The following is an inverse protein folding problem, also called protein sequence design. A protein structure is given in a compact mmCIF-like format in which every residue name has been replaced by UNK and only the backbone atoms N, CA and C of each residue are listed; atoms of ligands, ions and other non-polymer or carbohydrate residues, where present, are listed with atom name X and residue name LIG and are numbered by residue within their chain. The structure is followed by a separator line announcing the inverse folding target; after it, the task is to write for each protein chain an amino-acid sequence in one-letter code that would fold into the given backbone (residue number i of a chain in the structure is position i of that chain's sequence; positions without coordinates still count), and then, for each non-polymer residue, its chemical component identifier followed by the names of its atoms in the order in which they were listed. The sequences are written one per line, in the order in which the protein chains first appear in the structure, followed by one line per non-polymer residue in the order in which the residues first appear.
data_IF_106392304479
#
_entry.id   IF_106392304479
#
_cell.length_a   1.000
_cell.length_b   1.000
_cell.length_c   1.000
_cell.angle_alpha   90.00
_cell.angle_beta   90.00
_cell.angle_gamma   90.00
#
_symmetry.space_group_name_H-M   'P 1'
#
loop_
_entity.id
_entity.type
_entity.pdbx_description
1 polymer ?
#
# COMPACT_ATOMS: atom_id res chain seq x y z
N UNK A 1 -48.43 -8.39 -0.03
CA UNK A 1 -46.59 -8.28 0.38
C UNK A 1 -46.86 -7.99 1.71
N UNK A 2 -47.04 -6.59 2.27
CA UNK A 2 -47.32 -5.41 3.34
C UNK A 2 -48.07 -6.27 4.15
N UNK A 3 -49.44 -6.68 4.18
CA UNK A 3 -50.24 -7.19 4.79
C UNK A 3 -49.34 -8.65 5.88
N UNK A 4 -49.07 -9.82 5.01
CA UNK A 4 -48.25 -11.01 5.43
C UNK A 4 -46.86 -10.74 5.90
N UNK A 5 -46.26 -9.71 5.93
CA UNK A 5 -44.91 -9.17 6.81
C UNK A 5 -45.00 -8.55 7.82
N UNK A 6 -46.61 -8.03 7.92
CA UNK A 6 -47.42 -7.60 9.35
C UNK A 6 -47.79 -8.64 10.10
N UNK A 7 -48.35 -9.52 9.59
CA UNK A 7 -48.85 -10.79 10.34
C UNK A 7 -47.93 -11.74 10.70
N UNK A 8 -46.82 -11.57 10.03
CA UNK A 8 -45.82 -12.34 10.24
C UNK A 8 -44.59 -11.59 11.69
N UNK A 9 -44.76 -10.69 11.58
CA UNK A 9 -44.37 -9.17 12.82
C UNK A 9 -44.80 -9.34 13.93
N UNK A 10 -46.18 -9.69 13.76
CA UNK A 10 -47.39 -9.89 14.93
C UNK A 10 -47.15 -10.84 15.77
N UNK A 11 -46.76 -11.85 14.81
CA UNK A 11 -46.98 -13.51 15.77
C UNK A 11 -45.74 -13.28 16.04
N UNK A 12 -44.39 -13.29 15.47
CA UNK A 12 -43.00 -13.40 16.35
C UNK A 12 -43.54 -12.37 17.17
N UNK A 13 -43.67 -11.05 17.61
CA UNK A 13 -43.80 -10.25 18.64
C UNK A 13 -44.54 -11.26 19.79
N UNK A 14 -46.08 -11.65 19.35
CA UNK A 14 -46.26 -12.16 20.51
C UNK A 14 -45.98 -13.92 21.29
N UNK A 15 -45.02 -14.13 19.80
CA UNK A 15 -44.52 -15.71 20.65
C UNK A 15 -43.09 -15.24 21.18
N UNK A 16 -42.48 -14.07 21.22
CA UNK A 16 -41.31 -13.46 21.45
C UNK A 16 -41.59 -13.23 23.22
N UNK A 17 -42.90 -12.57 23.67
CA UNK A 17 -43.47 -12.39 24.94
C UNK A 17 -43.63 -13.14 25.95
N UNK A 18 -44.43 -14.37 24.98
CA UNK A 18 -44.88 -16.03 25.67
C UNK A 18 -43.21 -16.35 26.04
N UNK A 19 -42.52 -16.21 25.15
CA UNK A 19 -40.88 -16.88 25.47
C UNK A 19 -40.16 -16.21 26.67
N UNK A 20 -40.61 -14.94 26.73
CA UNK A 20 -40.09 -14.28 27.30
C UNK A 20 -40.35 -14.34 29.16
N UNK A 21 -42.04 -14.66 28.92
CA UNK A 21 -42.62 -15.01 29.86
C UNK A 21 -42.13 -16.20 30.69
N UNK A 22 -42.23 -17.01 29.82
CA UNK A 22 -41.94 -18.29 30.19
C UNK A 22 -40.20 -18.70 30.47
N UNK A 23 -39.44 -17.70 29.64
CA UNK A 23 -38.19 -17.77 30.48
C UNK A 23 -37.77 -17.05 32.30
N UNK A 24 -38.91 -15.92 32.27
CA UNK A 24 -38.96 -15.74 33.61
C UNK A 24 -38.74 -16.34 34.25
N UNK A 25 -39.90 -17.00 34.17
CA UNK A 25 -40.50 -18.15 35.15
C UNK A 25 -39.38 -19.51 35.63
N UNK A 26 -38.54 -19.36 34.29
CA UNK A 26 -37.65 -21.03 34.61
C UNK A 26 -36.65 -19.94 35.37
N UNK A 27 -36.38 -18.99 34.95
CA UNK A 27 -35.15 -18.00 35.65
C UNK A 27 -35.76 -17.80 37.57
N UNK A 28 -36.94 -17.36 37.77
CA UNK A 28 -37.57 -17.64 39.13
C UNK A 28 -37.34 -19.20 40.02
N UNK A 29 -37.38 -20.01 39.00
CA UNK A 29 -37.47 -21.54 39.65
C UNK A 29 -35.94 -22.06 39.62
N UNK A 30 -35.14 -21.24 39.21
CA UNK A 30 -33.69 -21.66 38.95
C UNK A 30 -32.96 -21.30 39.90
N UNK A 31 -33.55 -19.87 40.76
CA UNK A 31 -33.03 -18.61 41.81
C UNK A 31 -33.14 -19.89 42.83
N UNK A 32 -34.89 -20.31 42.91
CA UNK A 32 -35.50 -20.91 44.10
C UNK A 32 -34.35 -22.24 44.37
N UNK A 33 -33.91 -23.06 43.40
CA UNK A 33 -33.14 -24.57 43.46
C UNK A 33 -31.62 -24.05 43.90
N UNK A 34 -31.09 -23.42 44.16
CA UNK A 34 -29.59 -23.02 44.63
C UNK A 34 -28.48 -23.56 43.27
N UNK A 35 -27.84 -23.14 43.00
CA UNK A 35 -26.38 -23.10 41.80
C UNK A 35 -27.11 -23.93 40.37
N UNK A 36 -26.65 -22.82 39.66
CA UNK A 36 -26.12 -23.26 38.25
C UNK A 36 -25.29 -23.71 38.14
N UNK A 37 -24.84 -24.57 37.06
CA UNK A 37 -23.82 -24.82 36.26
C UNK A 37 -23.12 -23.98 36.28
N UNK A 38 -22.07 -23.56 35.35
CA UNK A 38 -21.09 -22.37 34.55
C UNK A 38 -21.65 -22.82 33.31
N UNK A 39 -22.46 -23.81 32.79
CA UNK A 39 -22.47 -24.61 31.84
C UNK A 39 -24.08 -23.74 30.85
N UNK A 40 -24.74 -23.52 32.08
CA UNK A 40 -25.82 -22.62 32.11
C UNK A 40 -25.71 -21.45 32.30
N UNK A 41 -25.38 -20.80 32.94
CA UNK A 41 -24.18 -19.37 32.72
C UNK A 41 -24.19 -18.65 31.23
N UNK A 42 -23.48 -19.47 30.86
CA UNK A 42 -22.53 -19.39 29.41
C UNK A 42 -23.86 -19.44 28.15
N UNK A 43 -24.93 -20.18 28.19
CA UNK A 43 -26.08 -20.78 27.70
C UNK A 43 -26.86 -19.61 27.73
N UNK A 44 -27.32 -19.03 28.77
CA UNK A 44 -27.34 -17.72 28.94
C UNK A 44 -27.18 -16.37 28.61
N UNK A 45 -25.95 -16.44 28.93
CA UNK A 45 -25.09 -15.21 27.79
C UNK A 45 -25.29 -15.26 26.85
N UNK A 46 -25.13 -16.50 25.89
CA UNK A 46 -25.18 -16.26 24.67
C UNK A 46 -26.50 -16.09 24.40
N UNK A 47 -27.20 -16.32 24.93
CA UNK A 47 -28.79 -16.35 24.42
C UNK A 47 -29.26 -14.37 24.27
N UNK A 48 -28.71 -13.76 26.20
CA UNK A 48 -28.96 -12.55 25.99
C UNK A 48 -28.04 -11.46 25.06
N UNK A 49 -26.84 -12.15 24.64
CA UNK A 49 -26.27 -11.72 22.86
C UNK A 49 -26.95 -11.67 21.71
N UNK A 50 -27.52 -12.87 21.55
CA UNK A 50 -28.26 -13.05 20.79
C UNK A 50 -29.92 -12.34 20.74
N UNK A 51 -30.31 -12.24 22.18
CA UNK A 51 -31.48 -10.81 22.38
C UNK A 51 -31.28 -9.70 21.83
N UNK A 52 -30.19 -9.18 22.23
CA UNK A 52 -29.56 -7.83 21.84
C UNK A 52 -29.20 -7.56 20.56
N UNK A 53 -28.21 -9.03 19.90
CA UNK A 53 -28.55 -8.69 17.99
C UNK A 53 -29.72 -8.61 17.58
N UNK A 54 -30.46 -9.15 18.05
CA UNK A 54 -32.14 -8.87 17.50
C UNK A 54 -32.70 -7.68 17.59
N UNK A 55 -32.74 -7.34 18.94
CA UNK A 55 -33.50 -5.97 18.85
C UNK A 55 -32.76 -4.51 18.11
N UNK A 56 -31.79 -4.63 17.58
CA UNK A 56 -30.96 -3.93 16.95
C UNK A 56 -30.91 -4.09 15.50
N UNK A 57 -31.29 -5.54 15.11
CA UNK A 57 -32.05 -5.44 13.69
C UNK A 57 -33.21 -5.29 13.59
N UNK A 58 -34.01 -4.93 14.23
CA UNK A 58 -35.60 -4.67 14.32
C UNK A 58 -35.16 -2.68 14.33
N UNK A 59 -34.40 -2.60 15.20
CA UNK A 59 -34.63 -1.08 14.90
C UNK A 59 -34.06 -0.83 13.24
N UNK A 60 -33.04 -1.54 12.57
CA UNK A 60 -32.66 -1.61 11.44
C UNK A 60 -33.86 -1.20 10.43
N UNK A 61 -34.60 -2.37 10.70
CA UNK A 61 -35.63 -2.74 9.83
C UNK A 61 -36.61 -1.75 9.59
N UNK A 62 -36.94 -0.81 10.87
CA UNK A 62 -37.61 0.55 11.29
C UNK A 62 -36.86 1.42 10.97
N UNK A 63 -36.03 2.00 10.64
CA UNK A 63 -35.25 2.87 9.91
C UNK A 63 -35.18 2.36 8.32
N UNK A 64 -34.78 1.65 7.63
CA UNK A 64 -35.13 1.14 6.52
C UNK A 64 -36.33 1.42 5.87
N UNK A 65 -37.43 1.09 6.90
CA UNK A 65 -38.88 1.41 6.73
C UNK A 65 -39.32 2.79 6.66
N UNK A 66 -38.67 3.45 7.50
CA UNK A 66 -39.13 4.79 7.25
C UNK A 66 -38.43 5.59 6.18
N UNK A 67 -36.94 5.13 5.20
CA UNK A 67 -36.67 5.59 4.24
C UNK A 67 -37.45 5.11 3.61
N UNK A 68 -38.18 3.70 3.56
CA UNK A 68 -38.71 3.85 1.70
C UNK A 68 -39.90 4.60 2.22
N UNK A 69 -40.70 4.76 3.18
CA UNK A 69 -41.48 5.70 3.15
C UNK A 69 -41.56 7.15 2.51
N UNK A 70 -40.38 7.79 3.05
CA UNK A 70 -39.63 8.80 2.30
C UNK A 70 -39.62 8.81 1.02
N UNK A 71 -38.88 7.48 0.45
CA UNK A 71 -38.56 7.45 -0.93
C UNK A 71 -39.74 7.44 -1.98
N UNK A 72 -41.00 6.99 -1.33
CA UNK A 72 -42.15 6.84 -1.50
C UNK A 72 -42.76 8.68 -2.06
N UNK A 73 -42.51 9.01 -0.93
CA UNK A 73 -43.47 10.44 -1.11
C UNK A 73 -42.17 11.87 -1.86
N UNK A 74 -40.94 11.32 -1.98
CA UNK A 74 -40.23 11.81 -2.91
C UNK A 74 -40.37 12.00 -4.43
N UNK A 75 -40.85 10.29 -4.56
CA UNK A 75 -41.24 9.88 -5.94
C UNK A 75 -42.65 10.60 -6.52
N UNK A 76 -43.71 10.72 -5.21
CA UNK A 76 -44.91 10.93 -5.43
C UNK A 76 -44.86 12.76 -6.04
N UNK A 77 -43.94 13.29 -5.44
CA UNK A 77 -43.25 14.33 -5.90
C UNK A 77 -42.85 14.64 -7.04
N UNK A 78 -42.21 13.99 -7.34
CA UNK A 78 -41.13 13.96 -8.85
C UNK A 78 -42.68 13.89 -9.31
N UNK A 79 -43.14 12.50 -9.47
CA UNK A 79 -44.51 12.52 -10.31
C UNK A 79 -45.61 13.59 -11.01
N UNK A 80 -45.70 14.35 -9.39
CA UNK A 80 -46.70 15.68 -9.31
C UNK A 80 -45.91 16.74 -10.50
N UNK A 81 -44.19 16.99 -10.14
CA UNK A 81 -43.69 18.06 -10.91
C UNK A 81 -43.55 17.92 -12.56
N UNK A 82 -43.59 16.10 -12.78
CA UNK A 82 -43.55 15.94 -14.04
C UNK A 82 -44.76 15.97 -14.92
N UNK A 83 -45.87 16.51 -14.27
CA UNK A 83 -47.04 16.67 -14.66
C UNK A 83 -47.38 17.94 -15.50
N UNK A 84 -46.33 18.79 -15.12
CA UNK A 84 -46.61 20.16 -15.71
C UNK A 84 -46.52 20.20 -16.99
N UNK A 85 -47.03 20.62 -18.11
CA UNK A 85 -46.60 20.76 -19.51
C UNK A 85 -45.82 21.97 -19.98
N UNK A 86 -44.72 22.06 -19.79
CA UNK A 86 -44.24 23.68 -20.80
C UNK A 86 -42.48 22.65 -21.36
N UNK A 87 -42.81 22.51 -22.40
CA UNK A 87 -41.65 22.75 -23.37
C UNK A 87 -41.45 21.54 -24.72
N UNK A 88 -42.48 21.72 -25.83
CA UNK A 88 -42.02 21.07 -27.01
C UNK A 88 -40.96 20.49 -27.14
N UNK A 89 -40.72 18.89 -26.74
CA UNK A 89 -41.02 18.03 -27.16
C UNK A 89 -41.86 17.10 -27.07
N UNK A 90 -42.42 15.92 -27.77
CA UNK A 90 -43.17 14.70 -27.73
C UNK A 90 -43.35 14.37 -26.80
N UNK A 91 -44.49 14.97 -25.85
CA UNK A 91 -45.00 14.87 -24.36
C UNK A 91 -45.27 13.01 -24.02
N UNK A 92 -45.65 12.52 -25.32
CA UNK A 92 -45.93 11.16 -25.16
C UNK A 92 -45.59 10.58 -25.18
N UNK A 93 -44.12 9.96 -25.68
CA UNK A 93 -43.21 9.02 -25.70
C UNK A 93 -42.24 9.18 -24.16
N UNK A 94 -41.74 10.42 -23.81
CA UNK A 94 -41.07 10.72 -22.81
C UNK A 94 -41.98 10.38 -21.37
N UNK A 95 -43.03 10.08 -21.15
CA UNK A 95 -44.18 9.53 -20.40
C UNK A 95 -44.15 8.59 -20.20
N UNK A 96 -44.37 7.41 -21.68
CA UNK A 96 -44.62 6.04 -21.97
C UNK A 96 -43.15 5.18 -21.50
N UNK A 97 -42.21 6.35 -21.60
CA UNK A 97 -40.65 5.09 -21.00
C UNK A 97 -40.68 5.54 -19.66
N UNK A 98 -40.82 6.72 -19.03
CA UNK A 98 -40.85 7.02 -17.53
C UNK A 98 -41.75 5.79 -16.43
N UNK A 99 -42.89 5.60 -17.19
CA UNK A 99 -43.89 4.94 -16.80
C UNK A 99 -43.36 3.30 -16.89
N UNK A 100 -43.13 3.06 -18.03
CA UNK A 100 -42.66 1.62 -18.55
C UNK A 100 -40.62 1.68 -17.54
N UNK A 101 -40.33 2.53 -17.14
CA UNK A 101 -38.94 2.61 -16.00
C UNK A 101 -39.70 2.34 -14.77
N UNK A 102 -40.42 3.00 -13.99
CA UNK A 102 -41.08 3.19 -12.91
C UNK A 102 -41.76 1.90 -12.85
N UNK A 103 -42.45 1.39 -13.47
CA UNK A 103 -42.82 -0.08 -13.54
C UNK A 103 -41.92 -1.75 -13.49
N UNK A 104 -40.99 -1.00 -14.11
CA UNK A 104 -39.59 -1.77 -14.24
C UNK A 104 -39.36 -1.90 -12.75
N UNK A 105 -38.82 -1.20 -11.85
CA UNK A 105 -38.58 -0.86 -10.70
C UNK A 105 -39.07 -1.96 -9.57
N UNK A 106 -40.88 -1.46 -9.83
CA UNK A 106 -41.59 -1.85 -8.93
C UNK A 106 -42.45 -3.12 -9.13
N UNK A 107 -42.08 -3.62 -9.99
CA UNK A 107 -42.69 -4.60 -10.38
C UNK A 107 -41.82 -6.37 -10.94
N UNK A 108 -40.56 -6.07 -11.09
CA UNK A 108 -39.67 -6.66 -12.37
C UNK A 108 -39.81 -6.72 -13.68
N UNK A 109 -39.35 -7.68 -14.38
CA UNK A 109 -38.97 -7.91 -15.96
C UNK A 109 -40.56 -8.71 -16.13
N UNK A 110 -40.80 -9.32 -15.67
CA UNK A 110 -42.00 -10.43 -15.90
C UNK A 110 -43.39 -9.57 -16.18
N UNK A 111 -43.34 -8.94 -15.51
CA UNK A 111 -44.72 -7.90 -15.42
C UNK A 111 -45.02 -6.85 -16.18
N UNK A 112 -44.47 -6.37 -17.35
CA UNK A 112 -43.98 -5.31 -18.13
C UNK A 112 -44.99 -5.78 -19.79
N UNK A 113 -45.78 -4.75 -20.26
CA UNK A 113 -46.23 -5.07 -21.72
C UNK A 113 -45.59 -5.18 -22.71
N UNK A 114 -45.26 -6.03 -23.59
CA UNK A 114 -44.17 -6.12 -24.59
C UNK A 114 -43.96 -4.67 -25.83
N UNK A 115 -44.83 -4.11 -25.54
CA UNK A 115 -45.09 -2.67 -26.14
C UNK A 115 -44.02 -1.69 -25.11
N UNK A 116 -44.29 -1.65 -23.91
CA UNK A 116 -43.58 -0.81 -22.51
C UNK A 116 -42.20 -1.15 -22.82
N UNK A 117 -41.80 -2.90 -22.88
CA UNK A 117 -40.33 -3.52 -22.57
C UNK A 117 -39.65 -2.98 -23.81
N UNK A 118 -40.12 -2.84 -25.36
CA UNK A 118 -39.71 -2.29 -26.68
C UNK A 118 -39.00 -0.88 -26.45
N UNK A 119 -39.54 -0.20 -25.21
CA UNK A 119 -39.36 1.34 -25.38
C UNK A 119 -37.95 1.44 -24.81
N UNK A 120 -37.73 0.64 -24.13
CA UNK A 120 -36.67 0.12 -22.78
C UNK A 120 -35.39 -0.61 -23.75
N UNK A 121 -34.78 -0.77 -24.89
CA UNK A 121 -33.64 -1.16 -25.51
C UNK A 121 -32.71 -0.30 -25.38
N UNK A 122 -31.66 -1.57 -24.57
CA UNK A 122 -30.22 -0.03 -24.37
C UNK A 122 -29.23 0.31 -25.64
N UNK A 123 -29.80 -0.40 -26.57
CA UNK A 123 -28.90 -0.44 -27.75
C UNK A 123 -29.31 0.44 -28.76
N UNK A 124 -30.43 1.25 -28.74
CA UNK A 124 -30.76 2.75 -29.52
C UNK A 124 -30.88 3.91 -28.68
N UNK A 125 -30.62 4.67 -28.47
CA UNK A 125 -30.18 6.06 -28.49
C UNK A 125 -31.72 6.54 -28.19
N UNK A 126 -32.24 6.57 -29.70
CA UNK A 126 -33.69 7.19 -29.67
C UNK A 126 -34.97 6.36 -28.72
N UNK A 127 -34.48 5.49 -28.23
CA UNK A 127 -35.58 4.22 -27.64
C UNK A 127 -34.95 4.12 -26.18
N UNK A 128 -34.18 4.75 -25.86
CA UNK A 128 -33.86 4.67 -24.10
C UNK A 128 -32.84 4.54 -24.19
N UNK A 129 -31.87 3.80 -24.78
CA UNK A 129 -31.03 4.10 -24.61
C UNK A 129 -29.86 5.00 -23.72
N UNK A 130 -30.26 6.71 -23.82
CA UNK A 130 -29.91 7.63 -22.98
C UNK A 130 -30.42 7.53 -21.31
N UNK A 131 -30.84 7.11 -21.15
CA UNK A 131 -31.54 6.91 -19.67
C UNK A 131 -30.96 5.48 -18.91
N UNK A 132 -30.55 4.50 -19.20
CA UNK A 132 -29.76 3.61 -18.62
C UNK A 132 -28.90 4.20 -18.19
N UNK A 133 -28.94 4.21 -16.54
CA UNK A 133 -27.61 4.88 -15.97
C UNK A 133 -26.14 3.93 -16.29
N UNK A 134 -25.26 4.57 -17.12
CA UNK A 134 -24.15 3.38 -16.57
C UNK A 134 -24.05 3.64 -15.30
N UNK A 135 -23.45 2.42 -15.18
CA UNK A 135 -23.04 2.29 -13.05
C UNK A 135 -21.49 2.84 -13.34
N UNK A 136 -21.81 4.09 -12.70
CA UNK A 136 -20.58 5.10 -11.90
C UNK A 136 -19.77 4.31 -11.34
N UNK A 137 -18.50 3.55 -11.86
CA UNK A 137 -17.62 2.65 -11.17
C UNK A 137 -16.46 4.10 -10.41
N UNK A 138 -16.95 4.62 -8.88
CA UNK A 138 -16.15 6.18 -8.01
C UNK A 138 -14.66 4.77 -8.55
N UNK A 139 -14.16 4.39 -8.66
CA UNK A 139 -12.86 3.60 -8.46
C UNK A 139 -11.52 4.74 -9.39
N UNK A 140 -10.67 4.96 -9.32
CA UNK A 140 -9.80 5.76 -9.65
C UNK A 140 -8.62 4.53 -10.34
N UNK A 141 -8.84 4.24 -11.29
CA UNK A 141 -7.44 3.20 -12.42
C UNK A 141 -5.72 3.80 -12.33
N UNK A 142 -5.13 3.78 -11.24
CA UNK A 142 -3.92 4.28 -11.28
C UNK A 142 -2.73 3.03 -11.33
N UNK A 143 -2.08 4.07 -12.26
CA UNK A 143 -0.74 2.59 -12.83
C UNK A 143 0.46 2.83 -11.14
N UNK A 144 0.57 1.53 -10.96
CA UNK A 144 1.42 1.31 -9.87
C UNK A 144 2.54 2.24 -9.59
N UNK A 145 3.13 2.83 -8.83
CA UNK A 145 3.86 3.50 -8.47
C UNK A 145 5.49 2.53 -8.13
N UNK A 146 6.81 2.38 -8.81
CA UNK A 146 7.36 1.62 -8.24
C UNK A 146 8.25 1.63 -6.84
N UNK A 147 8.08 1.44 -6.09
CA UNK A 147 9.20 2.00 -4.62
C UNK A 147 10.05 1.03 -3.89
N UNK A 148 11.50 1.26 -4.35
CA UNK A 148 12.52 0.72 -3.74
C UNK A 148 12.30 0.71 -2.19
N UNK A 149 12.37 -1.19 -1.82
CA UNK A 149 12.31 -1.34 -0.42
C UNK A 149 13.69 -1.23 0.45
N UNK A 150 14.71 -0.46 -0.11
CA UNK A 150 15.76 -0.29 0.77
C UNK A 150 15.66 0.26 1.77
N UNK A 151 14.67 0.74 2.44
CA UNK A 151 14.31 1.23 3.83
C UNK A 151 13.78 -0.06 4.51
N UNK A 152 13.49 -0.74 4.14
CA UNK A 152 13.15 -2.22 5.15
C UNK A 152 14.55 -2.96 5.31
N UNK A 153 15.62 -2.47 4.51
CA UNK A 153 16.71 -3.33 4.97
C UNK A 153 18.08 -2.57 5.37
N UNK A 154 17.35 -1.62 5.46
CA UNK A 154 18.85 -0.42 6.03
C UNK A 154 18.68 0.13 7.62
N UNK A 155 18.90 0.70 8.04
CA UNK A 155 18.84 0.90 9.76
C UNK A 155 18.33 2.46 9.46
N UNK A 156 17.10 2.77 10.02
CA UNK A 156 16.28 3.87 10.27
C UNK A 156 16.50 4.16 11.05
N UNK A 157 17.00 5.67 11.90
CA UNK A 157 17.16 6.68 12.63
C UNK A 157 16.36 8.04 12.16
N UNK A 158 15.61 8.12 13.88
CA UNK A 158 14.34 9.91 13.78
C UNK A 158 15.66 10.29 14.82
N UNK A 159 15.95 11.65 14.12
CA UNK A 159 16.47 12.81 14.81
C UNK A 159 15.21 14.29 14.97
N UNK A 160 15.63 15.17 15.83
CA UNK A 160 15.21 16.70 15.40
C UNK A 160 16.27 17.24 15.54
N UNK A 161 17.28 16.88 15.45
CA UNK A 161 18.26 17.45 15.02
C UNK A 161 18.48 17.53 13.57
N UNK A 162 19.39 18.93 12.61
CA UNK A 162 19.07 18.66 11.10
C UNK A 162 20.33 17.31 10.52
N UNK A 163 21.34 16.66 11.97
CA UNK A 163 21.66 15.38 11.34
C UNK A 163 21.85 15.19 12.53
N UNK A 164 22.61 13.43 12.13
CA UNK A 164 23.01 12.62 13.02
C UNK A 164 24.96 12.62 13.01
N UNK A 165 25.26 12.92 13.89
CA UNK A 165 27.11 12.42 13.95
C UNK A 165 26.97 11.13 14.50
N UNK A 166 27.73 10.11 13.69
CA UNK A 166 28.06 8.91 14.37
C UNK A 166 29.45 8.60 14.44
N UNK A 167 29.83 8.31 15.44
CA UNK A 167 31.60 7.80 16.05
C UNK A 167 31.62 6.40 15.02
N UNK A 168 32.62 6.54 14.33
CA UNK A 168 33.04 5.33 13.45
C UNK A 168 34.84 5.26 13.81
N UNK A 169 35.07 4.05 13.94
CA UNK A 169 36.07 4.00 14.26
C UNK A 169 36.90 3.80 12.86
N UNK A 170 38.09 4.53 12.85
CA UNK A 170 39.42 5.00 11.24
C UNK A 170 40.35 4.13 11.80
N UNK A 171 40.51 3.85 13.20
CA UNK A 171 42.04 2.51 12.99
C UNK A 171 41.85 1.53 14.14
N UNK A 172 42.65 0.84 14.18
CA UNK A 172 42.51 0.18 14.81
C UNK A 172 44.05 -0.78 15.20
N UNK A 173 44.33 -1.01 16.74
CA UNK A 173 45.42 -1.44 17.27
C UNK A 173 46.14 -3.15 16.47
N UNK A 174 47.15 -2.99 16.27
CA UNK A 174 47.84 -4.50 16.10
C UNK A 174 48.49 -4.92 17.86
N UNK A 175 47.74 -6.45 17.20
CA UNK A 175 48.36 -7.25 18.48
C UNK A 175 49.97 -7.95 18.14
N UNK A 176 50.97 -7.90 18.46
CA UNK A 176 52.23 -8.51 17.83
C UNK A 176 52.54 -9.50 18.90
N UNK A 177 52.93 -10.94 18.42
CA UNK A 177 53.76 -11.47 19.80
C UNK A 177 55.14 -11.25 19.71
N UNK A 178 56.32 -11.29 20.76
CA UNK A 178 56.86 -11.06 21.21
C UNK A 178 57.87 -11.89 22.23
N UNK A 179 59.50 -12.22 21.69
CA UNK A 179 59.94 -13.09 22.07
C UNK A 179 60.21 -12.60 23.34
N UNK A 180 60.75 -13.68 24.38
CA UNK A 180 60.86 -12.68 26.08
C UNK A 180 62.05 -11.77 25.78
N UNK A 181 63.23 -12.14 24.96
CA UNK A 181 64.28 -10.81 25.11
C UNK A 181 63.76 -9.73 24.31
N UNK A 182 63.43 -9.30 23.00
CA UNK A 182 62.90 -8.58 22.32
C UNK A 182 62.30 -7.52 22.55
N UNK A 183 62.27 -6.16 22.45
CA UNK A 183 61.87 -4.78 22.63
C UNK A 183 60.47 -5.01 21.77
N UNK A 184 59.60 -4.35 23.37
CA UNK A 184 58.68 -4.14 23.11
C UNK A 184 58.26 -2.83 22.26
N UNK A 185 57.92 -2.57 20.94
CA UNK A 185 57.66 -1.09 20.29
C UNK A 185 55.98 -0.57 19.96
N UNK A 186 55.77 0.65 20.72
CA UNK A 186 54.85 1.01 20.38
C UNK A 186 53.64 0.81 18.95
N UNK A 187 52.34 0.43 19.58
CA UNK A 187 51.44 0.31 18.77
C UNK A 187 50.30 0.98 18.34
N UNK A 188 50.29 1.43 16.87
CA UNK A 188 49.29 2.41 16.94
C UNK A 188 47.70 2.51 17.90
N UNK A 189 47.35 3.65 18.65
CA UNK A 189 46.68 4.01 19.21
C UNK A 189 44.99 3.43 18.52
N UNK A 190 43.74 3.20 19.36
CA UNK A 190 42.45 3.51 19.05
C UNK A 190 42.34 5.02 18.22
N UNK A 191 41.86 5.25 17.02
CA UNK A 191 41.56 5.81 16.23
C UNK A 191 40.05 6.09 16.17
N UNK A 192 39.46 7.05 16.57
CA UNK A 192 37.60 7.89 15.96
C UNK A 192 38.02 8.56 15.06
N UNK A 193 37.03 8.98 14.01
CA UNK A 193 36.51 9.83 13.44
C UNK A 193 34.85 9.89 14.00
N UNK A 194 34.46 10.69 13.38
CA UNK A 194 32.95 11.14 13.06
C UNK A 194 32.57 11.08 11.89
N UNK A 195 31.23 10.63 11.44
CA UNK A 195 30.62 10.82 10.40
C UNK A 195 29.54 11.21 10.47
N UNK A 196 29.21 12.41 9.76
CA UNK A 196 27.78 13.19 9.65
C UNK A 196 26.87 12.78 8.78
N UNK A 197 25.84 12.73 9.19
CA UNK A 197 24.55 12.42 7.93
C UNK A 197 23.38 13.61 8.01
N UNK A 198 23.75 14.52 7.39
CA UNK A 198 22.63 15.26 7.27
C UNK A 198 21.25 14.77 6.70
N UNK A 199 20.10 15.59 6.78
CA UNK A 199 18.81 15.90 6.69
C UNK A 199 18.36 16.44 5.79
N UNK A 200 18.24 16.13 4.19
CA UNK A 200 17.69 16.99 3.28
C UNK A 200 15.93 16.99 3.23
N UNK A 201 16.12 18.31 2.75
CA UNK A 201 14.46 18.23 2.20
C UNK A 201 14.16 18.04 0.80
N UNK A 202 13.36 16.93 1.02
CA UNK A 202 11.96 17.15 0.00
C UNK A 202 10.78 17.69 -0.22
N UNK A 203 10.76 17.92 -1.65
CA UNK A 203 9.14 18.90 -1.31
C UNK A 203 8.49 18.70 -3.20
N UNK A 204 7.73 18.57 -2.18
CA UNK A 204 6.09 19.01 -3.98
C UNK A 204 5.40 20.08 -3.60
N UNK A 205 4.66 20.59 -4.95
CA UNK A 205 4.06 21.49 -4.86
C UNK A 205 3.28 21.26 -6.06
N UNK A 206 1.57 21.24 -5.65
CA UNK A 206 0.71 21.31 -6.92
C UNK A 206 -0.48 21.92 -6.06
N UNK A 207 -0.92 22.65 -7.27
CA UNK A 207 -1.75 23.43 -7.60
C UNK A 207 -3.20 22.77 -8.06
N UNK A 208 -4.51 22.46 -7.79
CA UNK A 208 -5.34 22.10 -7.78
C UNK A 208 -6.90 23.38 -7.69
N UNK A 209 -7.44 23.15 -9.13
CA UNK A 209 -8.60 24.06 -9.55
C UNK A 209 -9.38 24.25 -7.94
N UNK A 210 -10.11 24.77 -7.39
CA UNK A 210 -11.29 25.21 -6.38
C UNK A 210 -12.70 24.57 -6.59
N UNK A 211 -12.79 24.74 -8.30
CA UNK A 211 -14.38 24.30 -8.52
C UNK A 211 -13.91 22.41 -8.91
N UNK A 212 -12.85 22.09 -8.90
CA UNK A 212 -12.70 21.06 -9.42
C UNK A 212 -12.37 20.17 -8.10
N UNK A 213 -12.22 20.86 -6.95
CA UNK A 213 -12.36 20.02 -5.26
C UNK A 213 -13.77 20.20 -4.99
N UNK A 214 -14.55 20.92 -5.01
CA UNK A 214 -16.07 21.19 -5.43
C UNK A 214 -16.70 20.23 -6.06
N UNK A 215 -16.86 19.93 -7.57
CA UNK A 215 -17.48 19.23 -7.97
C UNK A 215 -16.90 18.03 -8.32
N UNK A 216 -15.84 17.44 -7.49
CA UNK A 216 -15.50 16.37 -8.21
C UNK A 216 -16.49 15.06 -7.55
N UNK A 217 -16.41 13.74 -7.17
CA UNK A 217 -17.18 12.51 -7.13
C UNK A 217 -16.47 12.19 -6.37
N UNK A 218 -14.81 12.48 -6.64
CA UNK A 218 -14.16 11.52 -5.47
C UNK A 218 -13.59 12.34 -4.36
N UNK A 219 -12.86 11.74 -3.47
CA UNK A 219 -12.07 12.64 -2.02
C UNK A 219 -10.94 12.81 -2.78
N UNK A 220 -10.25 14.08 -3.76
CA UNK A 220 -8.82 14.62 -4.19
C UNK A 220 -8.14 14.89 -3.33
N UNK A 221 -8.89 15.73 -1.66
CA UNK A 221 -7.96 15.26 -1.09
C UNK A 221 -7.01 14.09 -0.02
N UNK A 222 -7.42 12.64 -0.13
CA UNK A 222 -7.12 11.91 0.32
C UNK A 222 -6.13 11.27 -0.88
N UNK A 223 -6.70 11.55 -2.07
CA UNK A 223 -5.72 11.09 -3.12
C UNK A 223 -4.51 11.48 -3.31
N UNK A 224 -4.55 12.63 -3.32
CA UNK A 224 -3.55 13.83 -2.91
C UNK A 224 -2.56 13.19 -2.15
N UNK A 225 -2.59 13.00 -0.91
CA UNK A 225 -2.11 12.76 0.37
C UNK A 225 -1.66 11.37 0.13
N UNK A 226 -2.44 10.17 -0.68
CA UNK A 226 -1.43 8.85 -0.65
C UNK A 226 -0.62 9.20 -2.12
N UNK A 227 -0.66 9.92 -2.81
CA UNK A 227 -0.35 10.22 -4.15
C UNK A 227 1.05 11.11 -4.32
N UNK A 228 1.15 12.02 -3.01
CA UNK A 228 2.57 12.54 -1.76
C UNK A 228 3.14 11.45 -1.32
N UNK A 229 2.58 11.00 -0.88
CA UNK A 229 3.46 9.67 -0.17
C UNK A 229 4.27 8.46 -1.06
N UNK A 230 3.29 7.99 -2.52
CA UNK A 230 3.78 7.50 -3.03
C UNK A 230 5.68 8.17 -3.63
N UNK A 231 5.39 8.98 -4.76
CA UNK A 231 6.10 10.16 -4.97
C UNK A 231 7.35 10.92 -3.98
N UNK A 232 7.14 10.85 -2.87
CA UNK A 232 8.14 11.34 -2.24
C UNK A 232 9.33 9.54 -1.77
N UNK A 233 8.29 8.25 -1.75
CA UNK A 233 9.00 7.24 -1.36
C UNK A 233 9.40 6.60 -3.09
N UNK A 234 8.97 6.77 -3.79
CA UNK A 234 9.76 6.99 -4.59
C UNK A 234 11.30 7.72 -5.30
N UNK A 235 11.12 8.89 -4.79
CA UNK A 235 11.88 10.01 -5.20
C UNK A 235 13.30 9.50 -3.63
N UNK A 236 12.91 9.02 -2.50
CA UNK A 236 13.81 8.44 -1.47
C UNK A 236 14.42 7.17 -2.03
N UNK A 237 13.39 6.32 -2.38
CA UNK A 237 14.68 5.07 -2.86
C UNK A 237 15.67 5.46 -3.91
N UNK A 238 15.16 6.18 -5.62
CA UNK A 238 16.22 6.93 -5.53
C UNK A 238 17.22 7.27 -5.63
N UNK A 239 17.14 8.41 -4.24
CA UNK A 239 18.36 9.17 -3.99
C UNK A 239 19.05 7.77 -2.95
N UNK A 240 18.69 6.82 -2.15
CA UNK A 240 19.06 5.68 -1.37
C UNK A 240 19.78 4.67 -2.29
N UNK A 241 20.06 4.75 -3.52
CA UNK A 241 20.67 3.97 -4.47
C UNK A 241 21.55 4.62 -5.39
N UNK A 242 20.95 6.09 -5.69
CA UNK A 242 21.90 6.52 -7.07
C UNK A 242 22.19 8.03 -6.37
N UNK A 243 22.12 8.34 -5.54
CA UNK A 243 21.88 9.94 -4.61
C UNK A 243 23.93 10.41 -4.59
N UNK A 244 24.16 11.74 -5.12
CA UNK A 244 25.57 11.98 -4.89
C UNK A 244 25.72 13.15 -3.47
N UNK A 245 24.87 12.67 -2.32
CA UNK A 245 25.34 13.18 -1.53
C UNK A 245 24.86 14.55 -0.82
N UNK A 246 24.73 15.64 -2.44
CA UNK A 246 25.03 17.09 -2.55
C UNK A 246 23.48 17.03 -2.45
N UNK A 247 23.07 17.65 -1.70
CA UNK A 247 21.41 18.26 -1.44
C UNK A 247 20.42 17.14 -1.16
N UNK A 248 20.86 15.76 -1.02
CA UNK A 248 20.04 14.59 -1.29
C UNK A 248 21.13 13.73 -0.71
N UNK A 249 20.39 12.19 0.02
CA UNK A 249 21.10 11.63 0.42
C UNK A 249 22.15 10.60 0.00
N UNK A 250 23.19 10.21 0.15
CA UNK A 250 24.07 9.61 -0.26
C UNK A 250 23.84 7.89 -0.84
N UNK A 251 24.08 7.76 -1.91
CA UNK A 251 23.43 6.31 -2.42
C UNK A 251 24.30 5.65 -2.47
N UNK A 252 24.05 3.96 -2.35
CA UNK A 252 24.92 2.93 -2.22
C UNK A 252 25.95 3.02 -3.74
N UNK A 253 25.63 3.29 -4.39
CA UNK A 253 25.90 3.12 -6.04
C UNK A 253 27.07 4.27 -6.05
N UNK A 254 27.09 5.44 -5.30
CA UNK A 254 27.99 6.43 -5.31
C UNK A 254 29.31 5.98 -5.39
N UNK A 255 30.42 6.49 -5.93
CA UNK A 255 31.73 6.36 -6.11
C UNK A 255 32.59 6.41 -4.17
N UNK A 256 31.75 7.60 -3.83
CA UNK A 256 32.11 8.27 -2.86
C UNK A 256 31.71 7.95 -1.98
N UNK A 257 30.84 6.97 -1.66
CA UNK A 257 30.46 6.05 -0.51
C UNK A 257 31.70 5.14 0.06
N UNK A 258 32.73 5.10 -0.85
CA UNK A 258 33.80 4.31 -0.67
C UNK A 258 33.10 2.59 -0.34
N UNK A 259 31.92 1.92 -1.35
CA UNK A 259 32.22 0.58 -1.26
C UNK A 259 33.01 0.12 -2.49
N UNK A 260 33.30 -0.98 -1.92
CA UNK A 260 33.94 -1.72 -2.45
C UNK A 260 33.08 -2.26 -4.13
N UNK A 261 34.29 -2.02 -5.47
CA UNK A 261 33.58 -3.09 -6.37
C UNK A 261 34.20 -4.03 -6.82
N UNK A 262 33.23 -5.28 -7.01
CA UNK A 262 33.99 -6.72 -7.51
C UNK A 262 33.74 -7.01 -9.00
N UNK A 263 34.64 -7.40 -10.03
CA UNK A 263 34.55 -6.82 -11.39
C UNK A 263 33.41 -8.51 -11.83
N UNK A 264 32.27 -8.39 -12.79
CA UNK A 264 32.09 -9.20 -13.10
C UNK A 264 32.70 -10.32 -14.17
N UNK A 265 33.59 -10.07 -14.63
CA UNK A 265 34.80 -10.90 -15.38
C UNK A 265 34.16 -10.58 -16.95
N UNK A 266 33.51 -9.67 -17.06
CA UNK A 266 32.61 -9.57 -18.35
C UNK A 266 32.55 -8.17 -18.55
N UNK A 267 32.55 -7.44 -19.89
CA UNK A 267 32.06 -6.46 -20.02
C UNK A 267 30.62 -5.76 -20.19
N UNK A 268 30.11 -6.98 -20.51
CA UNK A 268 28.22 -6.48 -20.98
C UNK A 268 27.53 -7.72 -19.89
N UNK A 269 27.82 -8.13 -19.28
CA UNK A 269 26.86 -9.24 -18.72
C UNK A 269 27.18 -9.26 -17.28
N UNK A 270 26.50 -9.89 -16.48
CA UNK A 270 27.25 -11.13 -15.13
C UNK A 270 27.01 -12.20 -15.64
N UNK A 271 28.01 -12.69 -14.92
CA UNK A 271 29.01 -14.36 -14.80
C UNK A 271 28.24 -14.77 -13.57
N UNK A 272 28.17 -15.93 -13.35
CA UNK A 272 28.70 -16.74 -12.02
C UNK A 272 29.23 -16.86 -11.71
N UNK A 273 30.43 -16.81 -11.71
CA UNK A 273 31.70 -16.14 -11.15
C UNK A 273 32.19 -14.98 -10.34
N UNK A 274 31.69 -14.03 -11.03
CA UNK A 274 31.39 -12.53 -10.67
C UNK A 274 30.33 -12.76 -9.69
N UNK A 275 29.08 -13.08 -9.40
CA UNK A 275 28.44 -13.40 -8.49
C UNK A 275 28.65 -14.02 -6.91
N UNK A 276 29.41 -15.04 -7.60
CA UNK A 276 30.67 -15.67 -6.45
C UNK A 276 31.60 -15.01 -5.48
N UNK A 277 32.05 -14.12 -6.70
CA UNK A 277 33.44 -13.35 -5.98
C UNK A 277 32.51 -12.11 -5.36
N UNK A 278 31.68 -11.47 -5.72
CA UNK A 278 30.63 -10.74 -4.99
C UNK A 278 30.39 -11.36 -3.97
N UNK A 279 29.73 -11.99 -3.52
CA UNK A 279 29.55 -12.91 -2.00
C UNK A 279 30.63 -13.00 -1.40
N UNK A 280 31.58 -13.79 -1.83
CA UNK A 280 33.00 -13.88 -0.73
C UNK A 280 33.40 -12.57 -0.20
N UNK A 281 33.59 -11.44 -0.98
CA UNK A 281 34.22 -10.27 -1.23
C UNK A 281 34.23 -9.38 0.22
N UNK A 282 32.72 -10.45 0.78
CA UNK A 282 32.13 -8.60 1.98
C UNK A 282 32.99 -10.36 3.71
N UNK A 283 33.52 -9.75 4.58
CA UNK A 283 33.58 -11.04 5.82
C UNK A 283 32.94 -11.33 6.19
N UNK A 284 33.04 -12.70 7.06
CA UNK A 284 32.07 -13.46 7.40
C UNK A 284 31.06 -13.30 7.95
N UNK A 285 31.61 -12.32 8.95
CA UNK A 285 30.45 -11.42 10.26
C UNK A 285 29.49 -10.84 9.85
N UNK A 286 29.56 -10.73 8.20
CA UNK A 286 28.52 -9.95 7.45
C UNK A 286 27.40 -10.55 6.50
N UNK A 287 27.85 -11.62 6.45
CA UNK A 287 27.18 -13.05 5.68
C UNK A 287 25.77 -13.71 6.19
N UNK A 288 26.16 -13.33 7.67
CA UNK A 288 24.94 -14.05 8.16
C UNK A 288 23.72 -13.30 7.65
N UNK A 289 23.21 -11.78 7.72
CA UNK A 289 22.15 -11.43 7.48
C UNK A 289 22.59 -10.24 6.24
N UNK A 290 23.56 -10.63 5.16
CA UNK A 290 23.38 -10.10 3.88
C UNK A 290 22.34 -10.64 2.83
N UNK A 291 22.11 -9.71 2.29
CA UNK A 291 21.19 -9.80 1.02
C UNK A 291 21.49 -9.54 -0.36
N UNK A 292 20.79 -9.84 -1.20
CA UNK A 292 21.18 -9.46 -2.48
C UNK A 292 20.05 -8.31 -2.97
N UNK A 293 20.60 -7.01 -3.50
CA UNK A 293 19.80 -5.76 -3.83
C UNK A 293 19.75 -5.21 -5.34
N UNK A 294 18.90 -5.68 -6.35
CA UNK A 294 19.35 -5.78 -7.71
C UNK A 294 17.54 -5.52 -8.11
N UNK A 295 17.56 -4.83 -9.50
CA UNK A 295 16.30 -4.78 -10.50
C UNK A 295 15.81 -6.25 -10.71
N UNK A 296 14.39 -5.88 -11.11
CA UNK A 296 14.16 -7.05 -12.26
C UNK A 296 14.69 -7.78 -13.00
N UNK A 297 15.48 -6.81 -14.55
CA UNK A 297 16.08 -7.02 -15.10
C UNK A 297 16.94 -7.45 -15.03
N UNK A 298 18.06 -7.32 -14.01
CA UNK A 298 19.44 -7.96 -13.52
C UNK A 298 18.64 -9.57 -12.88
N UNK A 299 17.81 -9.47 -12.11
CA UNK A 299 17.33 -11.00 -11.53
C UNK A 299 17.03 -11.88 -13.19
N UNK A 300 16.23 -11.35 -13.77
CA UNK A 300 16.10 -11.78 -15.20
C UNK A 300 17.39 -12.71 -16.00
N UNK A 301 18.40 -11.48 -15.97
CA UNK A 301 19.63 -11.74 -16.38
C UNK A 301 20.54 -12.69 -15.79
N UNK A 302 20.33 -12.96 -14.18
CA UNK A 302 20.93 -13.96 -13.15
C UNK A 302 20.45 -15.41 -13.51
N UNK A 303 18.87 -15.15 -13.69
CA UNK A 303 18.32 -16.55 -13.90
C UNK A 303 18.13 -17.17 -15.15
N UNK A 304 18.86 -16.15 -16.51
CA UNK A 304 19.13 -16.58 -17.50
C UNK A 304 20.88 -17.58 -17.77
N UNK A 305 21.34 -17.40 -16.89
CA UNK A 305 22.51 -17.78 -16.65
C UNK A 305 22.89 -19.25 -16.48
N UNK A 306 23.96 -19.85 -17.89
CA UNK A 306 23.48 -21.20 -18.71
C UNK A 306 25.20 -21.55 -18.20
N UNK A 307 25.28 -22.77 -17.60
CA UNK A 307 26.75 -23.85 -17.88
C UNK A 307 26.93 -23.92 -19.16
N UNK A 308 28.67 -24.21 -19.76
CA UNK A 308 28.71 -24.59 -21.00
C UNK A 308 28.32 -25.67 -21.49
N UNK A 309 27.30 -26.53 -20.93
CA UNK A 309 26.46 -27.47 -21.26
C UNK A 309 24.99 -26.85 -22.10
N UNK A 310 24.81 -25.70 -21.51
CA UNK A 310 23.54 -24.85 -22.07
C UNK A 310 22.88 -24.76 -21.00
N UNK A 311 22.41 -25.89 -19.52
CA UNK A 311 21.77 -25.55 -18.23
C UNK A 311 22.07 -24.64 -17.70
N UNK A 312 20.30 -23.85 -17.32
CA UNK A 312 20.48 -23.22 -16.66
C UNK A 312 20.86 -23.15 -14.83
N UNK A 313 21.79 -22.28 -14.70
CA UNK A 313 22.18 -22.99 -13.26
C UNK A 313 21.06 -22.88 -11.93
N UNK A 314 21.10 -21.11 -12.40
CA UNK A 314 19.53 -21.39 -10.78
C UNK A 314 18.15 -21.59 -11.43
N UNK A 315 17.99 -22.61 -12.35
CA UNK A 315 16.71 -23.58 -12.70
C UNK A 315 16.32 -24.68 -11.47
N UNK A 316 17.61 -25.00 -11.07
CA UNK A 316 17.02 -26.03 -9.83
C UNK A 316 16.36 -26.01 -9.00
N UNK A 317 16.22 -24.32 -8.70
CA UNK A 317 14.63 -24.13 -7.81
C UNK A 317 13.53 -23.87 -8.35
N UNK A 318 13.64 -23.67 -9.66
CA UNK A 318 12.47 -23.40 -10.16
C UNK A 318 11.27 -24.56 -10.37
N UNK A 319 10.25 -24.72 -9.86
CA UNK A 319 9.02 -25.59 -10.41
C UNK A 319 8.35 -25.17 -10.64
N UNK A 320 7.89 -25.87 -12.05
CA UNK A 320 7.09 -25.25 -12.68
C UNK A 320 5.69 -24.92 -12.28
N UNK A 321 5.58 -24.96 -10.79
CA UNK A 321 4.49 -24.69 -9.82
C UNK A 321 4.53 -23.64 -8.60
N UNK A 322 6.13 -23.08 -9.20
CA UNK A 322 6.14 -22.58 -7.54
C UNK A 322 6.89 -21.06 -8.11
N UNK A 323 6.97 -21.01 -9.15
CA UNK A 323 7.69 -19.63 -9.20
C UNK A 323 9.26 -18.82 -9.26
N UNK A 324 9.52 -17.91 -8.98
CA UNK A 324 11.29 -17.45 -9.29
C UNK A 324 11.38 -18.19 -7.83
N UNK A 325 12.89 -18.52 -7.72
CA UNK A 325 13.65 -18.73 -6.32
C UNK A 325 13.51 -17.89 -5.32
N UNK A 326 13.32 -18.52 -4.36
CA UNK A 326 13.12 -16.93 -2.90
C UNK A 326 14.70 -16.77 -2.71
N UNK A 327 15.88 -17.05 -2.78
CA UNK A 327 17.43 -17.02 -2.64
C UNK A 327 18.04 -16.65 -3.72
N UNK A 328 19.22 -16.50 -4.01
CA UNK A 328 20.17 -16.12 -5.43
C UNK A 328 21.66 -16.72 -4.23
N UNK A 329 22.38 -18.02 -4.39
CA UNK A 329 23.19 -18.54 -4.16
C UNK A 329 23.04 -18.88 -2.61
N UNK A 330 21.68 -19.33 -2.04
CA UNK A 330 21.44 -19.14 -0.70
C UNK A 330 21.20 -18.17 0.06
N UNK A 331 20.91 -16.93 -0.68
CA UNK A 331 21.36 -15.92 0.18
C UNK A 331 19.36 -15.22 -0.38
N UNK A 332 18.81 -14.49 0.34
CA UNK A 332 17.87 -13.88 0.25
C UNK A 332 17.84 -12.33 -0.71
N UNK A 333 17.38 -12.20 -1.57
CA UNK A 333 17.14 -10.82 -2.48
C UNK A 333 16.04 -10.19 -1.93
N UNK A 334 16.04 -8.72 -2.39
CA UNK A 334 15.18 -7.66 -2.36
C UNK A 334 15.46 -7.08 -3.65
N UNK A 335 13.85 -6.97 -4.38
CA UNK A 335 13.77 -5.69 -5.49
C UNK A 335 14.22 -4.63 -5.38
N UNK A 336 14.64 -4.40 -6.12
CA UNK A 336 14.71 -2.29 -5.80
C UNK A 336 15.00 -1.71 -7.28
N UNK A 337 13.90 -1.29 -7.96
CA UNK A 337 14.25 -1.12 -9.25
C UNK A 337 14.52 0.37 -9.93
N UNK A 338 14.59 0.92 -8.48
CA UNK A 338 16.08 2.18 -8.64
C UNK A 338 17.17 1.68 -9.18
N UNK A 339 17.67 0.26 -9.17
CA UNK A 339 18.77 -0.32 -9.34
C UNK A 339 19.11 0.03 -10.48
N UNK A 340 20.65 0.06 -10.99
CA UNK A 340 20.74 0.01 -12.53
C UNK A 340 20.76 -1.23 -13.29
N UNK A 341 20.21 -0.79 -14.60
CA UNK A 341 20.31 -2.38 -15.69
C UNK A 341 22.19 -2.75 -15.73
N UNK A 342 21.87 -3.82 -16.58
CA UNK A 342 23.21 -4.87 -16.63
C UNK A 342 23.43 -4.14 -18.05
N UNK A 343 24.68 -3.31 -17.71
CA UNK A 343 25.18 -2.93 -19.02
C UNK A 343 26.79 -2.46 -18.45
N UNK A 344 27.65 -2.39 -19.44
CA UNK A 344 28.79 -1.86 -19.36
C UNK A 344 29.51 -0.56 -18.23
N UNK A 345 30.19 -0.79 -17.32
CA UNK A 345 30.65 -0.02 -16.43
C UNK A 345 29.28 0.15 -15.42
N UNK A 346 28.27 -0.39 -15.18
CA UNK A 346 27.38 -0.35 -14.16
C UNK A 346 27.12 -0.92 -13.39
N UNK A 347 26.54 -0.52 -12.11
CA UNK A 347 26.47 -1.43 -10.66
C UNK A 347 25.13 -1.97 -10.69
N UNK A 348 24.50 -3.10 -11.41
CA UNK A 348 23.04 -3.47 -11.24
C UNK A 348 23.09 -4.21 -10.04
N UNK A 349 23.93 -4.89 -9.14
CA UNK A 349 24.16 -6.06 -7.76
C UNK A 349 24.51 -5.88 -6.86
N UNK A 350 23.84 -5.22 -5.53
CA UNK A 350 24.50 -5.14 -4.75
C UNK A 350 24.39 -6.17 -3.46
N UNK A 351 25.60 -6.39 -2.62
CA UNK A 351 25.43 -7.47 -1.48
C UNK A 351 26.35 -7.27 -0.55
N UNK A 352 25.12 -7.37 0.71
CA UNK A 352 25.85 -7.05 1.99
C UNK A 352 24.60 -7.38 3.07
N UNK A 353 25.61 -6.74 4.10
CA UNK A 353 24.46 -5.98 4.99
C UNK A 353 24.01 -5.08 5.30
N UNK A 354 23.36 -4.21 4.80
CA UNK A 354 22.44 -3.26 4.90
C UNK A 354 22.28 -2.63 5.73
N UNK A 355 21.29 -3.22 6.89
CA UNK A 355 21.35 -2.99 8.32
C UNK A 355 22.74 -2.35 9.05
N UNK A 356 23.49 -2.87 9.11
CA UNK A 356 24.71 -2.39 9.49
C UNK A 356 25.68 -1.39 8.78
N UNK A 357 25.66 -1.40 7.01
CA UNK A 357 26.37 -0.53 6.67
C UNK A 357 25.51 0.49 6.12
N UNK A 358 24.19 0.80 5.72
CA UNK A 358 23.18 2.03 5.75
C UNK A 358 22.49 2.79 6.51
N UNK A 359 22.66 3.62 6.85
CA UNK A 359 21.51 4.31 7.87
C UNK A 359 21.01 5.50 7.19
N UNK A 360 19.48 5.25 7.62
CA UNK A 360 18.67 6.57 7.07
C UNK A 360 18.37 6.89 8.66
N UNK A 361 18.18 8.70 8.01
CA UNK A 361 17.78 9.88 8.90
C UNK A 361 16.52 10.38 8.55
N UNK A 362 15.55 9.65 9.45
CA UNK A 362 14.57 10.98 9.99
C UNK A 362 14.27 11.84 10.63
N UNK A 363 13.88 12.98 9.77
CA UNK A 363 13.90 14.40 10.60
C UNK A 363 12.66 14.79 10.97
N UNK A 364 11.48 14.98 9.88
CA UNK A 364 10.41 15.14 9.83
C UNK A 364 9.22 14.23 8.51
N UNK A 365 8.84 13.56 9.26
CA UNK A 365 7.40 12.71 8.59
C UNK A 365 7.01 13.65 7.53
N UNK A 366 6.37 12.71 6.37
CA UNK A 366 5.38 13.33 5.34
C UNK A 366 4.50 14.72 6.50
N UNK A 367 4.45 15.70 5.93
CA UNK A 367 3.36 16.80 6.48
C UNK A 367 3.03 17.63 5.05
N UNK A 368 1.60 17.59 4.92
CA UNK A 368 0.79 18.43 4.05
C UNK A 368 0.25 19.48 4.30
N UNK A 369 0.56 20.52 3.66
CA UNK A 369 -0.16 21.86 4.66
C UNK A 369 -0.73 22.54 3.11
N UNK A 370 -2.14 22.63 3.29
CA UNK A 370 -2.98 23.36 2.28
C UNK A 370 -3.18 24.48 2.29
N UNK A 371 -2.59 25.86 1.15
CA UNK A 371 -2.53 27.37 1.12
C UNK A 371 -3.71 27.26 0.12
N UNK A 372 -4.86 28.17 0.54
CA UNK A 372 -6.01 28.39 -0.20
C UNK A 372 -5.68 29.95 -0.46
N UNK A 373 -4.38 31.10 -0.07
CA UNK A 373 -4.62 32.13 -0.26
C UNK A 373 -3.27 32.63 -1.21
N UNK A 374 -2.35 31.52 -1.28
CA UNK A 374 -1.39 31.99 -2.23
C UNK A 374 -1.46 32.33 -3.89
N UNK A 375 -2.47 31.29 -3.94
CA UNK A 375 -2.97 31.18 -5.37
C UNK A 375 -4.63 31.37 -5.91
N UNK A 376 -5.07 32.43 -4.54
CA UNK A 376 -6.29 32.17 -4.71
C UNK A 376 -6.96 33.20 -5.69
N UNK A 377 -6.57 34.17 -6.48
CA UNK A 377 -6.39 35.25 -7.66
C UNK A 377 -6.76 34.12 -8.63
N UNK A 378 -5.87 33.15 -8.67
CA UNK A 378 -6.16 32.11 -9.73
C UNK A 378 -7.23 30.90 -9.92
N UNK A 379 -7.96 31.07 -8.64
CA UNK A 379 -8.62 29.60 -8.24
C UNK A 379 -8.58 28.91 -7.56
N UNK A 380 -7.45 28.38 -7.64
CA UNK A 380 -6.60 27.41 -6.89
C UNK A 380 -6.22 26.91 -5.44
N UNK A 381 -5.92 26.01 -5.53
CA UNK A 381 -5.66 25.73 -3.64
C UNK A 381 -3.90 25.41 -3.41
N UNK A 382 -3.35 25.39 -3.28
CA UNK A 382 -2.01 25.12 -3.11
C UNK A 382 -1.79 24.06 -2.06
N UNK A 383 -1.25 22.65 -2.23
CA UNK A 383 -0.85 21.85 -1.34
C UNK A 383 0.56 21.52 -1.76
N UNK A 384 1.39 22.08 -0.70
CA UNK A 384 2.60 21.86 -0.36
C UNK A 384 3.18 20.91 0.58
N UNK A 385 3.24 19.64 0.33
CA UNK A 385 3.92 18.78 0.70
C UNK A 385 5.23 18.81 1.15
N UNK A 386 6.41 18.03 2.62
CA UNK A 386 7.49 18.31 2.85
C UNK A 386 7.82 17.28 3.66
N UNK A 387 9.02 16.79 3.59
CA UNK A 387 9.23 15.85 4.21
C UNK A 387 10.86 15.61 4.51
N UNK A 388 11.76 15.40 5.47
CA UNK A 388 13.17 16.00 5.47
C UNK A 388 13.81 14.16 5.96
N UNK A 389 14.80 14.05 4.95
CA UNK A 389 15.31 12.78 5.29
C UNK A 389 16.91 12.58 4.90
N UNK A 390 17.68 12.10 5.40
CA UNK A 390 19.21 11.56 5.37
C UNK A 390 19.57 10.32 4.86
N UNK A 391 20.76 9.99 4.54
CA UNK A 391 21.09 8.19 4.14
C UNK A 391 22.56 8.62 3.80
N UNK A 392 23.39 7.70 4.19
CA UNK A 392 24.32 7.42 4.01
C UNK A 392 25.05 6.33 4.42
N UNK A 393 25.87 5.44 3.58
CA UNK A 393 27.17 4.05 3.85
C UNK A 393 27.98 4.88 4.88
N UNK A 394 27.71 3.91 6.21
CA UNK A 394 28.45 4.39 7.35
C UNK A 394 29.53 3.39 7.58
N UNK A 395 29.15 2.10 7.37
CA UNK A 395 30.20 1.06 6.96
C UNK A 395 30.31 0.07 5.60
N UNK A 396 31.03 0.88 4.84
CA UNK A 396 31.03 0.78 3.19
C UNK A 396 31.55 -0.93 3.14
N UNK A 397 32.22 -1.28 4.19
CA UNK A 397 32.86 -2.50 3.95
C UNK A 397 32.04 -4.07 4.30
N UNK A 398 30.65 -3.60 4.86
CA UNK A 398 29.63 -4.54 5.15
C UNK A 398 28.86 -4.80 3.92
N UNK A 399 29.20 -3.97 2.33
CA UNK A 399 28.20 -4.07 1.49
C UNK A 399 29.50 -3.70 0.10
N UNK A 400 29.56 -4.65 -1.02
CA UNK A 400 29.76 -4.75 -2.05
C UNK A 400 29.30 -4.93 -3.29
N UNK A 401 29.65 -4.02 -4.56
CA UNK A 401 28.82 -4.05 -5.54
C UNK A 401 29.45 -4.54 -6.74
N UNK A 402 28.38 -5.09 -7.35
CA UNK A 402 29.08 -6.00 -8.97
C UNK A 402 28.83 -4.66 -9.84
N UNK A 403 30.57 -4.98 -10.18
CA UNK A 403 30.53 -3.89 -11.46
C UNK A 403 31.05 -4.43 -12.41
N UNK A 404 30.22 -4.23 -14.05
CA UNK A 404 30.26 -4.92 -15.32
C UNK A 404 31.19 -4.42 -15.92
N UNK A 405 32.25 -4.78 -15.38
CA UNK A 405 33.49 -5.16 -16.33
C UNK A 405 34.85 -6.40 -16.31
N UNK A 406 35.77 -6.42 -17.04
CA UNK A 406 36.44 -7.37 -16.73
C UNK A 406 37.85 -6.94 -16.15
#
# INVERSE_FOLDING_TARGET
MTEEIKSVIDSFGSAFEDFKSENSKRLDQIEKKGSASSELESKVDAMANDITKMAEQKQQIELTKKALEEAEVKLDKLETVLARPETGLDSKDINLQMKAFGKMLRKGKDNIDPLELKALYESDDTLGGYYAPEEYVADLIKSVTEISPLRSVARVRTTSNRGIEIPKRTGQFAATFVNETATRTETTGYQTGLMQIDAHELYALVDISQALLEDSAFDLEAEMSTEFGEQFAKAEGTAFITGNGVGRPQGITFAGAGVASVNSGSNTVLTTNGLLDLQYSIKSDYMNNARFVLNRSSLAAILKLEDTEGQKIFAQGMSYVGGAPATILGKPYVLAEDMPDVGGGTKPVAYGDFSRAYTIVDRISLSVMRDPYSVATAGNIRYIARRRVGGAVVLAEAIALQNIST
#
